data_IF_479091729518
#
_entry.id   IF_479091729518
#
_cell.length_a   1.000
_cell.length_b   1.000
_cell.length_c   1.000
_cell.angle_alpha   90.00
_cell.angle_beta   90.00
_cell.angle_gamma   90.00
#
_symmetry.space_group_name_H-M   'P 1'
#
loop_
_entity.id
_entity.type
_entity.pdbx_description
1 polymer ?
#
# COMPACT_ATOMS: atom_id res chain seq x y z
N UNK A 1 -0.09 23.57 -1.66
CA UNK A 1 1.08 23.30 -1.03
C UNK A 1 0.62 22.40 0.17
N UNK A 2 1.89 21.27 0.11
CA UNK A 2 1.85 20.60 1.43
C UNK A 2 1.84 21.06 2.76
N UNK A 3 1.70 20.97 3.52
CA UNK A 3 2.13 21.30 4.52
C UNK A 3 3.76 21.30 5.11
N UNK A 4 4.35 22.22 5.90
CA UNK A 4 5.40 22.43 5.67
C UNK A 4 6.05 21.28 7.31
N UNK A 5 6.73 20.72 7.28
CA UNK A 5 7.52 19.57 8.28
C UNK A 5 6.88 18.75 8.53
N UNK A 6 6.31 17.89 7.73
CA UNK A 6 5.38 16.73 7.62
C UNK A 6 6.42 15.69 8.48
N UNK A 7 6.04 15.03 9.81
CA UNK A 7 6.70 14.04 10.31
C UNK A 7 6.30 12.81 9.62
N UNK A 8 5.94 12.25 9.18
CA UNK A 8 5.18 10.78 8.59
C UNK A 8 4.26 10.94 7.20
N UNK A 9 4.91 10.47 6.54
CA UNK A 9 3.85 10.05 5.09
C UNK A 9 3.39 8.72 5.08
N UNK A 10 2.52 8.22 5.41
CA UNK A 10 1.93 6.79 5.12
C UNK A 10 1.38 6.38 3.40
N UNK A 11 1.85 5.65 2.93
CA UNK A 11 1.03 4.92 1.64
C UNK A 11 0.93 3.59 1.38
N UNK A 12 -0.38 3.04 1.33
CA UNK A 12 -0.96 1.91 1.66
C UNK A 12 -1.28 1.33 -0.19
N UNK A 13 -0.82 0.06 -0.97
CA UNK A 13 -1.18 -0.13 -1.77
C UNK A 13 -0.65 0.85 -2.93
N UNK A 14 -2.03 1.74 -3.77
CA UNK A 14 -1.53 2.90 -4.78
C UNK A 14 -1.19 3.82 -4.07
N UNK A 15 -1.41 4.19 -2.99
CA UNK A 15 -1.21 5.08 -2.23
C UNK A 15 0.25 5.10 -1.96
N UNK A 16 0.95 4.26 -2.02
CA UNK A 16 2.09 3.60 -1.38
C UNK A 16 3.09 4.07 -2.83
N UNK A 17 2.73 3.79 -4.42
CA UNK A 17 3.30 4.19 -5.60
C UNK A 17 3.19 5.79 -5.53
N UNK A 18 1.95 6.45 -5.09
CA UNK A 18 2.08 7.75 -5.31
C UNK A 18 2.66 8.42 -4.44
N UNK A 19 2.86 8.10 -2.95
CA UNK A 19 4.42 8.49 -1.91
C UNK A 19 5.23 8.31 -2.93
N UNK A 20 5.86 7.06 -3.27
CA UNK A 20 7.07 7.12 -3.56
C UNK A 20 7.29 8.24 -5.11
N UNK A 21 6.19 8.52 -5.90
CA UNK A 21 6.19 9.65 -7.11
C UNK A 21 6.52 10.98 -6.14
N UNK A 22 5.79 11.43 -4.96
CA UNK A 22 5.67 12.57 -4.72
C UNK A 22 7.03 13.02 -2.67
N UNK A 23 7.40 12.04 -3.23
CA UNK A 23 7.93 12.01 -1.48
C UNK A 23 9.16 13.11 -1.92
N UNK A 24 9.54 13.07 -2.69
CA UNK A 24 10.76 14.45 -2.66
C UNK A 24 10.19 15.34 -2.38
N UNK A 25 9.05 15.71 -3.18
CA UNK A 25 8.63 17.10 -3.12
C UNK A 25 7.98 17.71 -1.92
N UNK A 26 7.13 16.57 -1.18
CA UNK A 26 6.52 16.48 0.28
C UNK A 26 7.35 16.61 1.77
N UNK A 27 9.02 16.50 0.97
CA UNK A 27 10.21 16.09 2.32
C UNK A 27 9.43 15.26 3.17
N UNK A 28 8.99 14.85 3.52
CA UNK A 28 8.65 13.95 5.21
C UNK A 28 9.90 13.45 5.63
N UNK A 29 9.49 13.63 7.51
CA UNK A 29 10.92 13.23 8.17
C UNK A 29 11.20 11.53 7.65
N UNK A 30 9.81 10.91 7.70
CA UNK A 30 9.28 9.60 7.51
C UNK A 30 9.06 8.93 6.51
N UNK A 31 8.79 7.81 5.73
CA UNK A 31 7.52 7.56 5.20
C UNK A 31 7.59 6.03 5.60
N UNK A 32 6.40 5.06 5.47
CA UNK A 32 5.72 4.23 5.67
C UNK A 32 4.71 3.21 4.29
N UNK A 33 5.54 2.68 3.67
CA UNK A 33 5.09 2.22 2.16
C UNK A 33 4.31 0.28 2.56
N UNK A 34 3.07 0.46 3.23
CA UNK A 34 2.57 -0.72 3.20
C UNK A 34 1.86 -1.20 2.08
N UNK A 35 2.48 -2.79 2.08
CA UNK A 35 2.12 -3.61 1.00
C UNK A 35 1.98 -2.89 -0.77
N UNK A 36 3.33 -2.15 -1.15
CA UNK A 36 3.11 -1.35 -2.20
C UNK A 36 2.73 -2.20 -3.37
N UNK A 37 2.31 -1.12 -3.96
CA UNK A 37 1.82 -1.68 -5.38
C UNK A 37 3.14 -1.49 -6.29
N UNK A 38 3.98 -1.42 -6.10
CA UNK A 38 5.24 -0.96 -7.32
C UNK A 38 5.44 -1.64 -8.29
N UNK A 39 4.67 -3.14 -8.32
CA UNK A 39 4.57 -3.84 -9.52
C UNK A 39 3.71 -4.63 -9.91
N UNK A 40 3.50 -4.51 -10.99
CA UNK A 40 1.76 -5.19 -11.76
C UNK A 40 2.06 -6.92 -11.42
N UNK A 41 0.65 -7.29 -10.04
CA UNK A 41 0.88 -8.43 -9.78
C UNK A 41 0.49 -9.75 -10.78
N UNK A 42 0.80 -9.32 -12.36
CA UNK A 42 1.04 -9.76 -13.99
C UNK A 42 1.47 -9.52 -14.61
N UNK A 43 2.17 -10.48 -14.94
CA UNK A 43 3.32 -10.41 -16.67
C UNK A 43 2.66 -9.52 -17.28
N UNK A 44 1.33 -9.49 -17.54
CA UNK A 44 0.62 -8.96 -18.71
C UNK A 44 0.68 -7.02 -18.23
N UNK A 45 1.60 -6.21 -17.36
CA UNK A 45 1.54 -5.10 -17.05
C UNK A 45 0.51 -4.56 -16.39
N UNK A 46 0.38 -3.24 -16.31
CA UNK A 46 -0.74 -2.52 -15.59
C UNK A 46 -2.29 -2.79 -15.69
N UNK A 47 -2.16 -2.72 -17.28
CA UNK A 47 -3.46 -3.04 -18.09
C UNK A 47 -4.41 -4.20 -17.87
N UNK A 48 -3.94 -5.17 -17.73
CA UNK A 48 -4.33 -6.46 -17.05
C UNK A 48 -5.31 -6.26 -15.85
N UNK A 49 -4.51 -5.75 -14.68
CA UNK A 49 -4.92 -5.25 -13.13
C UNK A 49 -6.02 -4.72 -12.67
N UNK A 50 -6.12 -3.92 -13.93
CA UNK A 50 -6.76 -2.22 -13.69
C UNK A 50 -8.09 -2.53 -13.80
N UNK A 51 -8.85 -3.70 -14.78
CA UNK A 51 -10.15 -3.61 -14.23
C UNK A 51 -10.54 -4.56 -13.14
N UNK A 52 -9.98 -5.49 -12.52
CA UNK A 52 -10.54 -5.63 -11.37
C UNK A 52 -10.34 -5.40 -10.46
N UNK A 53 -9.20 -3.84 -10.93
CA UNK A 53 -8.71 -3.00 -9.73
C UNK A 53 -10.40 -1.93 -9.40
N UNK A 54 -10.41 -1.57 -10.43
CA UNK A 54 -11.69 -0.57 -10.99
C UNK A 54 -12.69 -1.34 -10.07
N UNK A 55 -13.54 -2.62 -10.76
CA UNK A 55 -14.43 -3.41 -10.21
C UNK A 55 -14.63 -3.19 -8.92
N UNK A 56 -13.65 -3.50 -7.67
CA UNK A 56 -13.41 -3.39 -6.88
C UNK A 56 -14.56 -2.32 -6.00
N UNK A 57 -14.47 -0.77 -6.54
CA UNK A 57 -15.25 0.29 -6.10
C UNK A 57 -16.54 -0.54 -5.41
N UNK A 58 -17.56 -1.23 -6.59
CA UNK A 58 -18.48 -1.94 -6.15
C UNK A 58 -18.91 -2.67 -5.62
N UNK A 59 -17.76 -3.18 -4.35
CA UNK A 59 -17.79 -4.39 -3.57
C UNK A 59 -19.11 -4.04 -2.47
N UNK A 60 -19.87 -5.21 -1.98
CA UNK A 60 -20.91 -5.15 -1.21
C UNK A 60 -19.61 -5.25 -0.04
N UNK A 61 -20.75 -5.38 1.24
CA UNK A 61 -20.72 -5.99 2.60
C UNK A 61 -20.17 -7.44 2.64
N UNK A 62 -21.34 -7.91 1.39
CA UNK A 62 -21.43 -9.58 1.23
C UNK A 62 -20.19 -9.76 0.98
N UNK A 63 -19.89 -9.28 0.12
CA UNK A 63 -18.68 -9.84 -0.99
C UNK A 63 -17.13 -9.21 0.11
N UNK A 64 -17.58 -8.29 0.85
CA UNK A 64 -15.75 -8.06 1.45
C UNK A 64 -16.23 -9.22 2.75
N UNK A 65 -17.38 -9.71 3.28
CA UNK A 65 -17.76 -11.10 4.36
C UNK A 65 -16.82 -12.18 3.91
N UNK A 66 -17.32 -12.19 2.68
CA UNK A 66 -17.03 -13.28 2.00
C UNK A 66 -15.13 -13.87 2.04
N UNK A 67 -14.97 -12.57 0.95
CA UNK A 67 -13.25 -12.46 0.80
C UNK A 67 -12.38 -12.37 1.80
N UNK A 68 -12.49 -11.74 2.99
CA UNK A 68 -11.96 -11.39 4.11
C UNK A 68 -12.70 -11.71 5.66
N UNK A 69 -13.28 -12.92 6.06
CA UNK A 69 -13.87 -13.68 6.67
C UNK A 69 -13.55 -13.71 7.98
N UNK A 70 -12.05 -13.04 8.37
CA UNK A 70 -11.77 -12.64 10.03
C UNK A 70 -11.96 -11.10 9.83
N UNK A 71 -12.51 -10.10 9.06
CA UNK A 71 -12.37 -8.84 9.32
C UNK A 71 -13.46 -8.48 10.10
N UNK A 72 -13.77 -7.64 11.28
CA UNK A 72 -14.32 -7.14 12.27
C UNK A 72 -15.57 -6.48 11.19
N UNK A 73 -16.79 -6.02 11.80
CA UNK A 73 -17.42 -5.74 11.21
C UNK A 73 -17.34 -3.70 10.92
N UNK A 74 -16.27 -3.45 11.67
CA UNK A 74 -15.61 -1.87 12.07
C UNK A 74 -14.81 -2.23 10.81
N UNK A 75 -14.09 -2.99 10.08
CA UNK A 75 -13.37 -3.12 9.19
C UNK A 75 -13.65 -2.99 8.01
N UNK A 76 -14.92 -4.15 8.00
CA UNK A 76 -15.49 -3.98 6.88
C UNK A 76 -16.39 -2.52 6.06
N UNK A 77 -16.91 -1.77 7.71
CA UNK A 77 -17.74 -0.20 7.37
C UNK A 77 -16.56 0.50 6.69
N UNK A 78 -15.26 0.23 7.55
CA UNK A 78 -14.41 1.46 7.21
C UNK A 78 -14.23 1.28 5.65
N UNK A 79 -14.19 -0.15 5.42
CA UNK A 79 -13.64 -0.27 3.77
C UNK A 79 -14.66 -0.03 2.87
N UNK A 80 -16.18 -0.07 3.57
CA UNK A 80 -17.11 0.64 2.58
C UNK A 80 -17.32 1.96 2.57
N UNK A 81 -17.05 2.57 3.47
CA UNK A 81 -16.90 4.17 3.68
C UNK A 81 -15.52 4.86 2.59
N UNK A 82 -14.25 4.00 2.48
CA UNK A 82 -13.45 4.42 1.67
C UNK A 82 -13.97 4.20 0.01
N UNK A 83 -14.35 2.89 -0.12
CA UNK A 83 -15.11 2.05 -1.32
C UNK A 83 -16.21 3.52 -1.62
N UNK A 84 -16.85 4.06 -0.98
CA UNK A 84 -17.71 5.24 -1.18
C UNK A 84 -17.25 6.53 -1.88
N UNK A 85 -15.69 6.92 -1.18
CA UNK A 85 -15.69 8.36 -1.08
C UNK A 85 -14.36 8.29 -2.74
N UNK A 86 -14.04 6.60 -2.65
CA UNK A 86 -12.50 6.39 -4.02
C UNK A 86 -13.24 6.90 -5.15
N UNK A 87 -12.68 7.58 -5.89
CA UNK A 87 -12.16 7.85 -7.36
C UNK A 87 -11.71 6.71 -7.94
N UNK A 88 -12.24 5.57 -8.82
CA UNK A 88 -11.75 4.90 -9.46
C UNK A 88 -10.88 5.70 -10.54
N UNK A 89 -11.05 6.47 -11.05
CA UNK A 89 -10.11 7.36 -12.29
C UNK A 89 -8.64 7.60 -11.85
N UNK A 90 -8.65 7.56 -10.15
CA UNK A 90 -7.07 7.72 -9.78
C UNK A 90 -6.39 6.03 -10.46
N UNK A 91 -7.05 5.27 -10.88
CA UNK A 91 -6.73 4.35 -11.73
C UNK A 91 -6.27 4.47 -12.95
N UNK A 92 -6.10 5.63 -13.28
CA UNK A 92 -6.16 6.12 -14.92
C UNK A 92 -5.17 7.29 -15.25
N UNK A 93 -4.27 7.40 -13.78
CA UNK A 93 -3.16 8.43 -14.36
C UNK A 93 -1.98 8.07 -15.16
N UNK A 94 -1.66 9.00 -16.25
CA UNK A 94 -1.06 8.73 -17.47
C UNK A 94 1.03 8.87 -16.63
N UNK A 95 0.96 8.43 -15.44
CA UNK A 95 2.66 8.32 -14.95
C UNK A 95 3.01 6.75 -14.42
N UNK A 96 1.69 6.02 -15.51
CA UNK A 96 1.68 4.28 -15.16
C UNK A 96 2.75 3.83 -16.20
N UNK A 97 3.26 4.38 -17.03
CA UNK A 97 4.19 3.74 -17.94
C UNK A 97 5.47 4.22 -17.51
N UNK A 98 5.45 4.86 -16.10
CA UNK A 98 6.56 5.50 -15.64
C UNK A 98 6.29 5.48 -14.18
N UNK A 99 5.58 4.53 -13.91
CA UNK A 99 5.11 4.40 -12.16
C UNK A 99 6.27 4.64 -11.60
N UNK A 100 6.78 5.42 -11.01
CA UNK A 100 7.96 5.39 -10.68
C UNK A 100 8.82 4.37 -9.02
N UNK A 101 8.99 3.07 -9.73
CA UNK A 101 9.59 2.21 -8.31
C UNK A 101 10.78 2.51 -7.93
N UNK A 102 10.64 3.25 -6.95
CA UNK A 102 11.43 3.84 -5.83
C UNK A 102 12.69 3.17 -5.95
N UNK A 103 13.86 3.40 -6.54
CA UNK A 103 15.19 2.39 -6.57
C UNK A 103 16.29 2.05 -5.30
N UNK A 104 16.09 3.65 -4.45
CA UNK A 104 16.09 3.54 -3.22
C UNK A 104 15.44 4.67 -2.27
N UNK A 105 15.47 4.72 -0.95
CA UNK A 105 14.93 5.56 0.00
C UNK A 105 15.15 7.35 -0.49
N UNK A 106 14.62 7.86 -0.64
CA UNK A 106 14.69 9.43 -0.26
C UNK A 106 14.93 10.33 1.24
N UNK A 107 13.91 9.83 1.58
CA UNK A 107 13.77 10.07 3.46
C UNK A 107 13.75 8.36 3.84
N UNK A 108 13.87 8.60 5.79
CA UNK A 108 13.85 7.61 6.27
C UNK A 108 12.95 6.68 5.78
N UNK A 109 13.38 5.27 5.70
CA UNK A 109 11.57 4.94 4.24
C UNK A 109 11.37 3.14 5.16
N UNK A 110 10.03 3.04 5.55
CA UNK A 110 10.03 1.83 5.78
C UNK A 110 9.10 0.99 4.89
N UNK A 111 9.32 0.16 4.44
CA UNK A 111 8.36 -1.12 3.59
C UNK A 111 7.64 -1.88 5.07
N UNK A 112 6.51 -2.13 4.94
CA UNK A 112 5.57 -3.00 6.07
C UNK A 112 4.92 -3.91 5.24
N UNK A 113 5.58 -5.10 5.34
CA UNK A 113 5.12 -6.44 4.24
C UNK A 113 4.11 -6.89 4.80
N UNK A 114 3.32 -7.44 4.14
CA UNK A 114 2.55 -8.50 4.13
C UNK A 114 2.80 -10.02 3.86
N UNK A 115 2.50 -11.07 5.14
CA UNK A 115 3.27 -12.70 4.29
C UNK A 115 1.73 -13.37 4.76
N UNK A 116 1.73 -13.94 3.34
CA UNK A 116 2.80 -13.70 1.95
C UNK A 116 1.84 -12.91 1.02
N UNK A 117 2.89 -11.87 0.70
CA UNK A 117 2.08 -10.85 -0.03
C UNK A 117 2.44 -11.00 -1.59
N UNK A 118 1.54 -10.72 -2.37
CA UNK A 118 1.19 -11.03 -3.83
C UNK A 118 1.85 -9.59 -4.50
N UNK A 119 1.85 -8.64 -3.85
CA UNK A 119 2.54 -7.53 -4.67
C UNK A 119 3.96 -7.09 -4.26
N UNK A 120 4.29 -7.72 -3.49
CA UNK A 120 5.77 -7.53 -2.88
C UNK A 120 6.65 -8.90 -2.89
N UNK A 121 6.45 -9.71 -3.65
CA UNK A 121 7.07 -11.14 -3.31
C UNK A 121 8.24 -10.95 -2.57
N UNK A 122 8.85 -12.19 -2.13
CA UNK A 122 10.33 -12.15 -1.07
C UNK A 122 11.37 -11.89 -1.54
N UNK A 123 11.45 -11.81 -2.74
CA UNK A 123 13.05 -11.54 -3.32
C UNK A 123 13.09 -10.14 -3.98
N UNK A 124 11.80 -9.55 -4.11
CA UNK A 124 11.54 -7.61 -4.81
C UNK A 124 12.24 -7.06 -3.38
N UNK A 125 11.50 -7.87 -1.80
CA UNK A 125 11.57 -7.53 -0.73
C UNK A 125 13.18 -6.99 -0.25
N UNK A 126 13.85 -8.51 -0.51
CA UNK A 126 14.90 -8.39 -0.08
C UNK A 126 16.07 -7.09 -1.39
N UNK A 127 15.20 -6.91 -2.19
CA UNK A 127 16.41 -6.48 -3.39
C UNK A 127 15.99 -4.84 -2.79
N UNK A 128 14.97 -4.31 -2.00
CA UNK A 128 14.80 -2.54 -1.44
C UNK A 128 15.31 -2.83 -0.20
N UNK A 129 15.40 -3.85 0.57
CA UNK A 129 16.33 -4.08 1.69
C UNK A 129 17.78 -3.61 1.52
N UNK A 130 18.36 -4.30 0.27
CA UNK A 130 19.63 -3.92 0.12
C UNK A 130 19.74 -2.80 -0.05
N UNK A 131 18.72 -2.04 -1.34
CA UNK A 131 19.10 -0.77 -1.32
C UNK A 131 18.52 0.32 -0.19
N UNK A 132 18.58 -0.16 0.89
CA UNK A 132 18.49 0.72 2.12
C UNK A 132 17.14 1.09 2.54
N UNK A 133 16.06 0.72 1.77
CA UNK A 133 15.30 0.68 2.84
C UNK A 133 14.77 -0.01 4.05
N UNK A 134 14.27 0.23 5.14
CA UNK A 134 13.99 -0.74 6.42
C UNK A 134 13.04 -1.99 6.02
N UNK A 135 12.88 -2.91 6.15
CA UNK A 135 11.62 -3.94 5.97
C UNK A 135 11.21 -4.92 7.12
N UNK A 136 9.79 -5.03 7.16
CA UNK A 136 9.50 -5.29 8.50
C UNK A 136 7.91 -6.24 7.61
N UNK A 137 8.00 -7.38 7.95
CA UNK A 137 7.13 -8.15 7.27
C UNK A 137 6.17 -8.67 8.65
N UNK A 138 4.93 -8.88 8.40
CA UNK A 138 3.64 -8.85 9.32
C UNK A 138 3.12 -10.43 9.10
N UNK A 139 3.59 -11.45 9.62
CA UNK A 139 2.89 -12.83 9.71
C UNK A 139 1.24 -12.65 9.60
N UNK A 140 1.14 -13.57 8.44
CA UNK A 140 -0.27 -14.04 8.96
C UNK A 140 -1.37 -12.93 8.15
N UNK A 141 -0.71 -12.00 7.36
CA UNK A 141 -1.77 -11.40 6.90
C UNK A 141 -1.79 -11.16 5.20
N UNK A 142 -2.53 -10.39 4.95
CA UNK A 142 -2.85 -10.39 2.75
C UNK A 142 -2.55 -8.82 2.77
N UNK A 143 -3.21 -8.34 1.84
CA UNK A 143 -2.56 -6.99 1.38
C UNK A 143 -3.22 -5.34 2.60
N UNK A 144 -4.58 -5.98 3.06
CA UNK A 144 -4.78 -4.87 4.16
C UNK A 144 -4.38 -5.20 5.57
N UNK A 145 -2.62 -4.88 5.87
CA UNK A 145 -2.19 -5.31 7.36
C UNK A 145 -2.88 -4.55 8.37
N UNK A 146 -3.47 -3.33 8.17
CA UNK A 146 -3.89 -2.84 9.17
C UNK A 146 -5.49 -3.20 9.31
N UNK A 147 -6.29 -3.83 8.75
CA UNK A 147 -7.59 -4.57 8.87
C UNK A 147 -7.20 -6.08 9.19
N UNK A 148 -6.26 -6.97 8.78
CA UNK A 148 -6.13 -7.81 8.76
C UNK A 148 -5.41 -7.98 10.74
N UNK A 149 -4.96 -7.57 10.86
CA UNK A 149 -3.77 -7.69 11.86
C UNK A 149 -3.76 -6.15 12.55
N UNK A 150 -4.85 -5.26 13.27
CA UNK A 150 -4.38 -3.57 13.56
C UNK A 150 -3.38 -3.86 14.74
N UNK A 151 -2.95 -4.75 15.70
CA UNK A 151 -1.81 -5.26 16.93
C UNK A 151 -0.74 -5.44 15.98
N UNK A 152 -0.68 -6.34 14.94
CA UNK A 152 1.00 -6.54 14.31
C UNK A 152 0.80 -5.62 13.77
N UNK A 153 0.31 -4.50 12.94
CA UNK A 153 0.20 -3.44 12.08
C UNK A 153 0.86 -2.25 12.99
N UNK A 154 0.60 -1.91 14.09
CA UNK A 154 1.03 -1.45 15.06
C UNK A 154 2.11 -1.34 15.71
N UNK A 155 2.67 -2.98 16.31
CA UNK A 155 3.83 -3.20 16.03
C UNK A 155 4.73 -3.07 15.03
N UNK A 156 4.49 -3.42 13.97
CA UNK A 156 5.52 -2.76 12.89
C UNK A 156 6.01 -1.75 12.32
N UNK A 157 4.85 -0.36 13.02
CA UNK A 157 5.17 0.46 12.76
C UNK A 157 6.16 1.11 13.87
N UNK A 158 6.05 0.39 15.06
CA UNK A 158 6.38 1.11 16.19
C UNK A 158 8.08 1.70 15.86
N UNK A 159 8.15 3.00 16.63
CA UNK A 159 9.40 3.75 16.40
C UNK A 159 9.09 4.42 15.29
N UNK A 160 8.47 4.11 14.22
CA UNK A 160 8.56 5.04 13.17
C UNK A 160 7.13 6.28 13.41
N UNK A 161 5.93 5.77 13.89
CA UNK A 161 5.35 6.55 14.45
C UNK A 161 5.16 7.36 15.65
#
# INVERSE_FOLDING_TARGET
MAPNGIELAIGHSLGAVLLAMIVEHLHPQRAIYEDPAWHPSTTAGWGSVLPPMRAVKNLTAADLRAAFPSWTDSSIQARLAELADWDPDTTSLNYRETAYVPVRPLVPSLILRADPSTLLPTHRANEYRTSGFELRTIPRTGHFIHFDDFDGFFEGVRGWV
#
